data_IF_577749262591
#
_entry.id   IF_577749262591
#
_cell.length_a   1.000
_cell.length_b   1.000
_cell.length_c   1.000
_cell.angle_alpha   90.00
_cell.angle_beta   90.00
_cell.angle_gamma   90.00
#
_symmetry.space_group_name_H-M   'P 1'
#
loop_
_entity.id
_entity.type
_entity.pdbx_description
1 polymer ?
#
# COMPACT_ATOMS: atom_id res chain seq x y z
N UNK A 1 -42.47 -13.89 29.78
CA UNK A 1 -41.13 -14.83 31.14
C UNK A 1 -41.42 -15.77 30.13
N UNK A 2 -39.54 -16.29 29.82
CA UNK A 2 -39.21 -17.52 29.35
C UNK A 2 -39.94 -18.63 30.32
N UNK A 3 -40.57 -19.42 29.75
CA UNK A 3 -41.15 -20.92 30.43
C UNK A 3 -39.93 -21.51 30.16
N UNK A 4 -38.75 -22.12 29.67
CA UNK A 4 -38.02 -22.81 29.70
C UNK A 4 -36.49 -22.26 30.22
N UNK A 5 -35.26 -23.61 30.16
CA UNK A 5 -34.03 -22.90 29.80
C UNK A 5 -33.77 -22.04 28.73
N UNK A 6 -34.11 -21.41 28.64
CA UNK A 6 -33.69 -20.43 27.28
C UNK A 6 -32.83 -18.99 27.75
N UNK A 7 -32.04 -18.38 26.98
CA UNK A 7 -31.43 -17.57 26.99
C UNK A 7 -32.21 -16.24 26.83
N UNK A 8 -32.34 -14.83 27.59
CA UNK A 8 -33.30 -13.97 28.13
C UNK A 8 -33.00 -13.49 26.67
N UNK A 9 -34.78 -13.26 25.93
CA UNK A 9 -34.79 -12.68 24.53
C UNK A 9 -34.35 -11.56 24.80
N UNK A 10 -32.80 -11.04 24.22
CA UNK A 10 -32.44 -9.79 23.44
C UNK A 10 -33.29 -9.21 22.18
N UNK A 11 -34.21 -9.17 22.50
CA UNK A 11 -34.98 -8.62 21.16
C UNK A 11 -35.10 -6.78 20.72
N UNK A 12 -34.26 -6.95 19.69
CA UNK A 12 -33.83 -5.24 19.27
C UNK A 12 -35.36 -4.43 18.56
N UNK A 13 -36.33 -4.40 19.50
CA UNK A 13 -37.29 -3.93 19.18
C UNK A 13 -38.42 -3.17 20.12
N UNK A 14 -37.05 -2.36 20.44
CA UNK A 14 -36.73 -0.95 21.56
C UNK A 14 -37.52 0.23 21.19
N UNK A 15 -37.98 0.25 20.12
CA UNK A 15 -38.99 1.50 19.74
C UNK A 15 -40.34 1.11 18.63
N UNK A 16 -40.54 1.79 17.72
CA UNK A 16 -42.06 1.50 17.19
C UNK A 16 -41.66 1.20 15.79
N UNK A 17 -40.55 0.22 16.17
CA UNK A 17 -40.13 -0.25 14.65
C UNK A 17 -41.51 -0.58 13.56
N UNK A 18 -42.40 -1.05 13.80
CA UNK A 18 -43.84 -0.71 12.78
C UNK A 18 -43.58 0.06 11.43
N UNK A 19 -42.99 1.59 12.28
CA UNK A 19 -43.58 2.46 11.20
C UNK A 19 -42.48 2.44 10.28
N UNK A 20 -41.13 1.95 10.94
CA UNK A 20 -40.30 1.61 10.21
C UNK A 20 -39.69 0.19 9.25
N UNK A 21 -40.42 0.03 8.78
CA UNK A 21 -40.83 -1.51 8.13
C UNK A 21 -40.30 -1.15 7.07
N UNK A 22 -39.47 -1.47 6.48
CA UNK A 22 -38.49 -1.80 4.70
C UNK A 22 -39.22 -3.13 3.88
N UNK A 23 -39.99 -2.91 3.91
CA UNK A 23 -40.21 -3.87 2.26
C UNK A 23 -39.33 -4.26 1.23
N UNK A 24 -39.36 -5.55 0.61
CA UNK A 24 -38.51 -5.95 -0.25
C UNK A 24 -39.64 -6.23 -2.27
N UNK A 25 -41.10 -5.74 -1.38
CA UNK A 25 -41.58 -5.98 -3.01
C UNK A 25 -40.90 -5.44 -3.86
N UNK A 26 -40.43 -3.82 -4.08
CA UNK A 26 -39.74 -3.52 -4.98
C UNK A 26 -38.55 -4.10 -5.83
N UNK A 27 -38.20 -5.42 -4.60
CA UNK A 27 -36.51 -5.96 -5.31
C UNK A 27 -36.41 -6.18 -6.82
N UNK A 28 -38.24 -6.53 -7.76
CA UNK A 28 -38.15 -7.09 -8.83
C UNK A 28 -37.75 -6.26 -9.91
N UNK A 29 -38.89 -4.93 -9.82
CA UNK A 29 -38.64 -3.81 -10.53
C UNK A 29 -37.73 -3.17 -10.57
N UNK A 30 -36.67 -2.99 -9.45
CA UNK A 30 -35.48 -2.27 -9.02
C UNK A 30 -34.68 -3.46 -10.29
N UNK A 31 -34.63 -4.58 -10.19
CA UNK A 31 -33.39 -5.33 -11.13
C UNK A 31 -33.63 -4.78 -12.08
N UNK A 32 -34.79 -5.02 -12.64
CA UNK A 32 -35.21 -4.67 -14.07
C UNK A 32 -35.02 -3.06 -14.27
N UNK A 33 -35.09 -2.13 -13.36
CA UNK A 33 -34.71 -0.61 -13.44
C UNK A 33 -33.17 -0.74 -13.86
N UNK A 34 -32.12 -1.30 -13.11
CA UNK A 34 -31.00 -1.58 -13.07
C UNK A 34 -30.58 -2.21 -14.16
N UNK A 35 -31.32 -3.30 -14.96
CA UNK A 35 -30.80 -4.14 -16.34
C UNK A 35 -30.60 -2.49 -16.98
N UNK A 36 -32.12 -2.03 -17.38
CA UNK A 36 -32.30 -1.10 -18.25
C UNK A 36 -30.98 0.13 -18.47
N UNK A 37 -30.82 0.34 -17.55
CA UNK A 37 -29.95 1.81 -17.03
C UNK A 37 -28.49 1.12 -17.72
N UNK A 38 -28.49 -0.04 -17.36
CA UNK A 38 -26.97 -0.48 -17.90
C UNK A 38 -26.89 -1.00 -18.92
N UNK A 39 -27.90 -0.84 -19.73
CA UNK A 39 -27.90 -1.04 -21.33
C UNK A 39 -27.82 -0.07 -21.90
N UNK A 40 -28.94 0.83 -21.90
CA UNK A 40 -28.60 2.50 -21.96
C UNK A 40 -27.04 3.03 -22.14
N UNK A 41 -26.86 2.85 -20.57
CA UNK A 41 -25.45 3.47 -20.50
C UNK A 41 -24.63 2.50 -21.82
N UNK A 42 -24.76 1.43 -21.83
CA UNK A 42 -23.51 0.46 -23.09
C UNK A 42 -23.95 0.82 -24.33
N UNK A 43 -25.33 1.38 -24.43
CA UNK A 43 -25.49 1.90 -25.83
C UNK A 43 -24.95 3.35 -25.85
N UNK A 44 -24.86 4.04 -24.86
CA UNK A 44 -24.80 5.45 -24.90
C UNK A 44 -22.39 5.17 -25.02
N UNK A 45 -22.02 4.45 -24.55
CA UNK A 45 -21.11 4.53 -24.41
C UNK A 45 -20.21 3.68 -26.01
N UNK A 46 -21.10 2.80 -26.41
CA UNK A 46 -20.33 2.43 -27.77
C UNK A 46 -19.47 3.61 -28.41
N UNK A 47 -18.20 2.58 -29.14
CA UNK A 47 -17.77 1.35 -28.73
C UNK A 47 -16.71 1.30 -27.48
N UNK A 48 -16.77 1.92 -26.83
CA UNK A 48 -15.91 1.78 -25.18
C UNK A 48 -16.91 0.52 -24.14
N UNK A 49 -16.59 -0.17 -23.70
CA UNK A 49 -16.11 -0.63 -22.24
C UNK A 49 -17.19 0.05 -21.18
N UNK A 50 -17.88 -0.85 -20.76
CA UNK A 50 -18.55 0.12 -19.90
C UNK A 50 -18.14 0.64 -18.89
N UNK A 51 -16.70 0.02 -18.32
CA UNK A 51 -15.75 0.61 -17.19
C UNK A 51 -14.40 0.80 -17.33
N UNK A 52 -13.90 1.07 -16.31
CA UNK A 52 -12.44 1.61 -16.67
C UNK A 52 -11.42 1.06 -15.89
N UNK A 53 -10.54 0.40 -16.20
CA UNK A 53 -9.55 -0.64 -15.71
C UNK A 53 -9.35 -0.11 -14.48
N UNK A 54 -9.11 -0.83 -13.70
CA UNK A 54 -8.96 -0.92 -11.95
C UNK A 54 -7.64 -1.87 -11.80
N UNK A 55 -6.22 -1.43 -10.99
CA UNK A 55 -5.36 -2.28 -10.61
C UNK A 55 -5.81 -3.18 -9.40
N UNK A 56 -4.95 -4.45 -9.13
CA UNK A 56 -4.31 -5.55 -8.67
C UNK A 56 -4.36 -4.90 -7.33
N UNK A 57 -5.18 -5.67 -6.31
CA UNK A 57 -5.06 -4.84 -4.96
C UNK A 57 -5.46 -5.93 -4.23
N UNK A 58 -4.53 -6.08 -2.80
CA UNK A 58 -4.80 -7.19 -1.82
C UNK A 58 -5.70 -6.65 -0.74
N UNK A 59 -6.60 -7.43 0.22
CA UNK A 59 -7.10 -7.08 1.28
C UNK A 59 -5.91 -6.36 2.79
N UNK A 60 -6.40 -5.60 3.68
CA UNK A 60 -5.87 -4.54 4.17
C UNK A 60 -5.28 -5.76 5.65
N UNK A 61 -6.25 -6.72 6.05
CA UNK A 61 -5.68 -7.51 7.17
C UNK A 61 -5.24 -8.87 6.86
N UNK A 62 -4.62 -9.47 7.76
CA UNK A 62 -4.16 -10.71 7.89
C UNK A 62 -5.09 -12.03 7.05
N UNK A 63 -6.29 -11.94 7.59
CA UNK A 63 -7.51 -12.73 7.28
C UNK A 63 -7.45 -12.66 5.47
N UNK A 64 -7.39 -11.66 4.81
CA UNK A 64 -7.75 -10.96 3.64
C UNK A 64 -6.73 -11.01 3.17
N UNK A 65 -5.15 -10.49 3.12
CA UNK A 65 -4.24 -10.18 2.37
C UNK A 65 -4.06 -10.97 1.40
N UNK A 66 -4.19 -12.24 1.27
CA UNK A 66 -4.21 -13.43 0.27
C UNK A 66 -5.81 -12.82 -0.84
N UNK A 67 -6.55 -12.66 -0.48
CA UNK A 67 -7.33 -11.89 -1.79
C UNK A 67 -7.39 -10.46 -2.63
N UNK A 68 -6.86 -11.23 -3.38
CA UNK A 68 -7.40 -9.87 -4.67
C UNK A 68 -8.01 -9.83 -4.92
N UNK A 69 -8.30 -8.34 -4.97
CA UNK A 69 -9.58 -7.25 -5.89
C UNK A 69 -9.23 -6.23 -6.14
N UNK A 70 -10.06 -5.66 -7.29
CA UNK A 70 -10.27 -3.97 -8.01
C UNK A 70 -9.79 -3.27 -6.94
N UNK A 71 -8.47 -2.59 -7.03
CA UNK A 71 -8.67 -1.29 -6.78
C UNK A 71 -9.28 0.08 -7.13
N UNK A 72 -9.19 0.87 -6.35
CA UNK A 72 -9.58 2.75 -6.80
C UNK A 72 -9.03 2.90 -8.39
N UNK A 73 -7.58 2.86 -8.24
CA UNK A 73 -6.96 3.70 -9.05
C UNK A 73 -6.03 3.15 -9.24
N UNK A 74 -4.78 3.38 -10.71
CA UNK A 74 -3.73 3.18 -10.41
C UNK A 74 -2.81 4.16 -9.95
N UNK A 75 -1.48 4.25 -9.17
CA UNK A 75 -1.04 4.96 -8.65
C UNK A 75 -0.02 5.64 -9.66
N UNK A 76 0.86 6.88 -9.41
CA UNK A 76 1.44 7.65 -10.24
C UNK A 76 2.86 6.53 -10.84
N UNK A 77 2.87 5.90 -9.66
CA UNK A 77 4.55 5.26 -10.06
C UNK A 77 4.42 4.09 -11.20
N UNK A 78 3.42 3.53 -10.57
CA UNK A 78 2.95 2.40 -12.12
C UNK A 78 2.52 3.21 -13.48
N UNK A 79 1.65 4.06 -13.24
CA UNK A 79 1.59 4.97 -14.58
C UNK A 79 2.86 5.54 -15.14
N UNK A 80 3.82 5.87 -14.58
CA UNK A 80 5.24 6.43 -15.08
C UNK A 80 6.02 5.22 -15.25
N UNK A 81 5.97 4.04 -14.50
CA UNK A 81 6.97 2.47 -15.34
C UNK A 81 6.57 2.12 -15.99
N UNK A 82 4.56 2.43 -16.53
CA UNK A 82 3.84 2.16 -17.74
C UNK A 82 4.12 3.20 -19.00
N UNK A 83 5.13 4.21 -18.93
CA UNK A 83 4.71 5.25 -19.54
C UNK A 83 3.30 5.64 -20.12
N UNK A 84 2.81 6.22 -19.08
CA UNK A 84 1.67 6.54 -19.18
C UNK A 84 1.56 7.75 -18.70
N UNK A 85 1.18 8.86 -19.26
CA UNK A 85 0.81 10.44 -18.77
C UNK A 85 -0.50 10.11 -17.73
N UNK A 86 -0.57 10.64 -16.63
CA UNK A 86 -1.35 10.93 -15.54
C UNK A 86 -2.81 11.61 -15.79
N UNK A 87 -2.77 12.88 -16.77
CA UNK A 87 -3.78 13.58 -17.58
C UNK A 87 -4.46 12.46 -18.54
N UNK A 88 -3.45 11.45 -19.82
CA UNK A 88 -3.94 10.51 -20.79
C UNK A 88 -5.17 9.64 -20.12
N UNK A 89 -4.39 9.03 -18.63
CA UNK A 89 -4.97 7.77 -18.35
C UNK A 89 -6.71 8.02 -18.41
N UNK A 90 -7.21 8.91 -17.42
CA UNK A 90 -8.22 8.78 -17.61
C UNK A 90 -8.84 8.99 -18.72
N UNK A 91 -8.84 9.45 -20.10
CA UNK A 91 -9.29 10.16 -21.61
C UNK A 91 -9.44 8.39 -21.57
N UNK A 92 -8.20 7.43 -21.88
CA UNK A 92 -8.44 6.47 -22.38
C UNK A 92 -8.74 4.70 -21.33
N UNK A 93 -9.54 5.56 -20.46
CA UNK A 93 -10.04 4.59 -19.98
C UNK A 93 -9.45 3.74 -18.90
N UNK A 94 -8.48 4.19 -18.00
CA UNK A 94 -7.82 3.73 -17.09
C UNK A 94 -7.80 4.79 -15.71
N UNK A 95 -8.41 3.81 -14.67
CA UNK A 95 -8.85 4.84 -13.46
C UNK A 95 -7.24 5.38 -12.60
N UNK A 96 -7.25 6.40 -12.15
CA UNK A 96 -5.75 6.52 -11.47
C UNK A 96 -6.59 7.15 -10.10
N UNK A 97 -5.63 6.71 -8.56
CA UNK A 97 -5.52 7.12 -7.62
C UNK A 97 -4.32 7.59 -7.06
N UNK A 98 -4.34 9.09 -6.94
CA UNK A 98 -3.22 9.45 -6.28
C UNK A 98 -2.41 9.64 -5.15
N UNK A 99 -3.71 8.79 -4.38
CA UNK A 99 -3.24 8.75 -2.62
C UNK A 99 -2.56 7.31 -2.64
N UNK A 100 -2.55 6.42 -3.32
CA UNK A 100 -2.27 4.94 -3.22
C UNK A 100 -0.83 5.01 -3.40
N UNK A 101 0.11 4.06 -2.51
CA UNK A 101 1.83 4.36 -2.65
C UNK A 101 1.68 2.59 -2.52
N UNK A 102 2.89 2.66 -3.64
CA UNK A 102 3.69 0.83 -3.74
C UNK A 102 4.46 1.11 -2.47
N UNK A 103 4.29 -0.36 -1.62
CA UNK A 103 5.92 -1.00 -0.82
C UNK A 103 6.05 -1.64 -1.12
N UNK A 104 5.53 -2.39 -1.86
CA UNK A 104 6.02 -3.91 -2.47
C UNK A 104 6.41 -3.70 -3.73
N UNK A 105 7.70 -4.12 -4.65
CA UNK A 105 7.81 -4.05 -5.64
C UNK A 105 7.72 -5.31 -6.94
N UNK A 106 6.77 -6.12 -5.81
CA UNK A 106 5.74 -7.04 -6.82
C UNK A 106 4.46 -6.45 -7.37
N UNK A 107 3.78 -5.88 -6.12
CA UNK A 107 2.53 -5.23 -6.37
C UNK A 107 2.67 -4.30 -7.45
N UNK A 108 3.81 -3.53 -7.40
CA UNK A 108 4.40 -2.33 -8.77
C UNK A 108 4.39 -3.36 -9.66
N UNK A 109 5.11 -4.30 -10.09
CA UNK A 109 5.32 -4.98 -11.14
C UNK A 109 4.28 -5.54 -12.03
N UNK A 110 3.31 -6.11 -11.20
CA UNK A 110 2.23 -7.10 -11.40
C UNK A 110 1.07 -5.80 -11.93
N UNK A 111 0.75 -4.92 -11.39
CA UNK A 111 0.02 -3.48 -12.09
C UNK A 111 0.70 -2.92 -13.26
N UNK A 112 1.81 -2.70 -13.65
CA UNK A 112 2.56 -2.28 -14.82
C UNK A 112 2.44 -3.13 -15.94
N UNK A 113 2.30 -4.41 -15.49
CA UNK A 113 2.59 -5.52 -16.67
C UNK A 113 0.67 -5.53 -16.85
N UNK A 114 -0.19 -5.30 -16.21
CA UNK A 114 -1.78 -4.92 -16.26
C UNK A 114 -1.56 -3.78 -17.16
N UNK A 115 -1.20 -2.41 -16.97
CA UNK A 115 -1.24 -1.75 -17.46
C UNK A 115 -0.97 -1.43 -19.32
N UNK A 116 0.84 -2.53 -19.19
CA UNK A 116 1.08 -3.11 -20.25
C UNK A 116 0.06 -3.79 -20.92
N UNK A 117 -0.12 -4.66 -20.73
CA UNK A 117 -1.48 -5.75 -21.40
C UNK A 117 -2.31 -5.13 -21.96
N UNK A 118 -2.76 -4.09 -20.72
CA UNK A 118 -4.23 -3.38 -21.76
C UNK A 118 -3.95 -1.97 -22.36
N UNK A 119 -3.09 -1.33 -22.65
CA UNK A 119 -2.59 -0.81 -23.53
C UNK A 119 -2.49 -1.12 -24.83
N UNK A 120 -1.77 -3.08 -24.76
CA UNK A 120 -1.33 -3.55 -26.39
C UNK A 120 -3.13 -3.84 -26.78
N UNK A 121 -3.69 -3.84 -25.85
CA UNK A 121 -4.86 -4.56 -26.34
C UNK A 121 -6.32 -3.23 -26.66
N UNK A 122 -5.59 -2.38 -26.30
CA UNK A 122 -6.26 -0.80 -26.53
C UNK A 122 -6.48 -0.65 -27.74
N UNK A 123 -7.52 -0.55 -28.43
CA UNK A 123 -8.06 0.10 -29.96
C UNK A 123 -8.44 1.69 -30.04
N UNK A 124 -7.70 2.56 -30.43
CA UNK A 124 -7.76 3.76 -30.02
C UNK A 124 -8.39 4.79 -31.48
N UNK A 125 -9.82 5.22 -31.73
CA UNK A 125 -10.66 5.42 -32.41
C UNK A 125 -9.68 7.26 -32.40
N UNK A 126 -9.73 7.74 -33.67
CA UNK A 126 -9.28 9.16 -34.34
C UNK A 126 -10.12 9.58 -33.67
N UNK A 127 -9.65 11.19 -33.56
CA UNK A 127 -10.70 12.30 -33.00
C UNK A 127 -11.54 12.57 -34.19
N UNK A 128 -10.63 12.69 -35.52
CA UNK A 128 -11.77 12.70 -36.87
C UNK A 128 -11.18 11.83 -37.19
N UNK A 129 -12.32 10.88 -37.69
CA UNK A 129 -11.94 10.21 -39.06
C UNK A 129 -11.18 9.86 -40.55
N UNK A 130 -10.99 11.28 -40.65
CA UNK A 130 -9.96 11.31 -41.83
C UNK A 130 -8.37 12.00 -41.65
N UNK A 131 -8.65 12.17 -40.41
CA UNK A 131 -7.34 12.21 -39.88
C UNK A 131 -6.52 12.14 -38.82
N UNK A 132 -5.81 11.06 -39.15
CA UNK A 132 -5.16 9.78 -38.18
C UNK A 132 -3.76 10.68 -37.43
N UNK A 133 -3.80 10.60 -36.45
CA UNK A 133 -2.38 10.88 -35.42
C UNK A 133 -1.83 9.43 -34.98
N UNK A 134 -0.31 9.88 -34.31
CA UNK A 134 0.41 9.22 -33.91
C UNK A 134 -0.60 8.35 -32.76
N UNK A 135 -0.32 7.03 -32.61
CA UNK A 135 -1.30 6.52 -31.34
C UNK A 135 -2.53 6.20 -31.60
N UNK A 136 -2.90 6.78 -32.91
CA UNK A 136 -4.38 6.28 -33.50
C UNK A 136 -4.84 4.33 -34.12
N UNK A 137 -5.58 3.66 -33.76
CA UNK A 137 -5.26 2.26 -34.19
C UNK A 137 -5.20 2.29 -36.21
N UNK A 138 -5.23 1.22 -36.69
CA UNK A 138 -5.48 0.72 -37.80
C UNK A 138 -6.76 0.57 -38.65
N UNK A 139 -7.26 1.15 -39.85
CA UNK A 139 -8.70 1.25 -40.13
C UNK A 139 -9.15 -0.44 -40.35
N UNK A 140 -8.25 -1.42 -40.37
CA UNK A 140 -8.89 -2.50 -39.86
C UNK A 140 -8.95 -3.25 -38.52
N UNK A 141 -8.46 -2.71 -37.36
CA UNK A 141 -8.70 -3.00 -36.59
C UNK A 141 -9.65 -2.22 -35.64
N UNK A 142 -10.03 -1.02 -36.42
CA UNK A 142 -11.12 -0.45 -35.96
C UNK A 142 -12.36 -0.45 -36.34
N UNK A 143 -12.45 -1.60 -37.81
CA UNK A 143 -13.86 -2.28 -38.32
C UNK A 143 -14.20 -3.33 -37.48
N UNK A 144 -12.69 -3.96 -36.88
CA UNK A 144 -13.30 -5.59 -35.86
C UNK A 144 -13.42 -4.85 -34.26
N UNK A 145 -13.40 -3.36 -33.98
CA UNK A 145 -13.35 -3.21 -32.93
C UNK A 145 -15.10 -3.35 -32.13
N UNK A 146 -14.99 -4.20 -31.11
CA UNK A 146 -16.02 -4.92 -30.68
C UNK A 146 -16.05 -4.56 -29.13
N UNK A 147 -17.69 -4.14 -28.48
CA UNK A 147 -17.55 -3.91 -27.02
C UNK A 147 -17.50 -5.08 -25.88
N UNK A 148 -16.67 -5.00 -25.69
CA UNK A 148 -16.58 -6.25 -24.31
C UNK A 148 -17.43 -6.17 -23.80
N UNK A 149 -17.76 -7.04 -23.44
CA UNK A 149 -18.96 -7.43 -22.39
C UNK A 149 -18.37 -7.63 -21.52
N UNK A 150 -18.59 -7.10 -20.12
CA UNK A 150 -18.57 -7.74 -18.49
C UNK A 150 -17.17 -6.86 -18.18
N UNK A 151 -16.14 -7.35 -17.37
CA UNK A 151 -15.15 -6.57 -16.64
C UNK A 151 -14.10 -6.51 -17.60
N UNK A 152 -13.46 -5.49 -17.33
CA UNK A 152 -12.33 -5.18 -18.52
C UNK A 152 -11.04 -6.11 -17.78
N UNK A 153 -10.72 -6.90 -18.29
CA UNK A 153 -9.11 -7.82 -17.78
C UNK A 153 -9.73 -8.22 -16.31
N UNK A 154 -10.52 -9.28 -16.25
CA UNK A 154 -11.14 -9.86 -14.95
C UNK A 154 -9.75 -9.86 -14.49
N UNK A 155 -9.83 -10.26 -12.99
CA UNK A 155 -8.48 -10.40 -11.82
C UNK A 155 -9.00 -11.96 -11.79
N UNK A 156 -8.00 -12.35 -12.60
CA UNK A 156 -8.05 -14.61 -12.00
C UNK A 156 -7.57 -14.69 -10.76
N UNK A 157 -7.93 -15.75 -9.92
CA UNK A 157 -6.85 -15.68 -9.07
C UNK A 157 -6.35 -17.26 -9.43
N UNK A 158 -5.34 -17.78 -10.04
CA UNK A 158 -4.86 -18.61 -10.10
C UNK A 158 -4.27 -19.14 -8.41
N UNK A 159 -4.67 -20.64 -8.48
CA UNK A 159 -3.85 -21.43 -7.76
C UNK A 159 -2.72 -21.96 -8.42
N UNK A 160 -1.45 -21.87 -7.47
CA UNK A 160 -0.28 -22.75 -7.77
C UNK A 160 -0.62 -23.61 -7.66
N UNK A 161 0.35 -24.22 -9.12
CA UNK A 161 0.44 -25.53 -8.86
C UNK A 161 1.26 -26.34 -7.71
N UNK A 162 0.73 -27.42 -7.33
CA UNK A 162 1.90 -28.28 -6.30
C UNK A 162 2.47 -29.33 -6.81
N UNK A 163 3.31 -28.70 -7.30
CA UNK A 163 4.49 -30.61 -7.57
C UNK A 163 4.83 -31.25 -6.48
N UNK A 164 5.00 -32.37 -6.14
CA UNK A 164 5.55 -33.63 -5.69
C UNK A 164 7.26 -33.55 -5.72
N UNK A 165 7.42 -32.95 -4.43
CA UNK A 165 9.29 -32.85 -4.75
C UNK A 165 9.74 -34.02 -3.16
N UNK A 166 10.72 -35.00 -3.40
CA UNK A 166 11.32 -35.76 -2.14
C UNK A 166 11.38 -34.68 -1.12
N UNK A 167 11.05 -35.44 0.07
CA UNK A 167 11.68 -34.98 1.31
C UNK A 167 12.74 -34.77 1.79
N UNK A 168 13.52 -33.50 1.85
CA UNK A 168 14.56 -33.98 2.38
C UNK A 168 14.87 -33.53 3.07
N UNK A 169 16.61 -34.23 4.10
CA UNK A 169 16.46 -34.60 5.21
C UNK A 169 16.44 -33.14 6.26
N UNK A 170 17.00 -32.09 5.94
CA UNK A 170 16.39 -31.10 6.46
C UNK A 170 15.17 -30.67 6.87
N UNK A 171 14.09 -30.78 6.06
CA UNK A 171 12.23 -30.77 5.88
C UNK A 171 12.09 -32.24 7.34
N UNK A 172 12.73 -32.73 7.55
CA UNK A 172 12.27 -34.19 8.31
C UNK A 172 13.07 -33.49 10.04
N UNK A 173 14.13 -32.53 9.88
CA UNK A 173 15.04 -32.21 11.06
C UNK A 173 14.21 -31.43 11.93
N UNK A 174 13.26 -30.33 10.59
CA UNK A 174 12.66 -29.43 11.15
C UNK A 174 11.19 -29.25 12.18
N UNK A 175 11.44 -28.78 13.50
CA UNK A 175 10.61 -29.24 14.24
C UNK A 175 9.89 -27.54 14.38
N UNK A 176 8.51 -27.73 13.26
CA UNK A 176 7.87 -26.25 13.03
C UNK A 176 6.85 -26.09 14.65
N UNK A 177 6.30 -27.13 15.44
CA UNK A 177 5.59 -26.54 16.37
C UNK A 177 6.69 -25.81 17.47
N UNK A 178 7.93 -26.26 17.72
CA UNK A 178 8.90 -25.29 18.82
C UNK A 178 9.17 -24.26 18.20
N UNK A 179 9.51 -24.14 16.99
CA UNK A 179 9.62 -23.08 16.30
C UNK A 179 8.64 -21.93 16.27
N UNK A 180 7.06 -22.20 16.23
CA UNK A 180 6.04 -21.41 16.49
C UNK A 180 6.22 -20.75 18.07
N UNK A 181 6.68 -21.57 19.05
CA UNK A 181 6.33 -21.44 20.23
C UNK A 181 8.13 -20.56 20.31
N UNK A 182 9.12 -20.53 20.06
CA UNK A 182 10.30 -19.46 20.07
C UNK A 182 9.82 -18.43 19.42
N UNK A 183 9.15 -18.40 18.26
CA UNK A 183 9.01 -16.67 17.84
C UNK A 183 7.59 -16.26 18.81
N UNK A 184 7.08 -17.21 19.52
CA UNK A 184 6.19 -16.20 20.14
C UNK A 184 6.41 -15.69 21.35
N UNK A 185 7.92 -16.53 21.61
CA UNK A 185 8.53 -15.90 23.03
C UNK A 185 9.44 -14.70 22.84
N UNK A 186 9.96 -14.56 21.65
CA UNK A 186 11.07 -13.79 20.88
C UNK A 186 10.09 -12.56 20.73
N UNK A 187 9.10 -12.50 20.16
CA UNK A 187 7.95 -11.23 20.45
C UNK A 187 7.88 -10.38 21.33
N UNK A 188 6.72 -11.94 22.77
CA UNK A 188 6.91 -11.60 23.46
C UNK A 188 7.94 -10.91 24.46
N UNK A 189 8.67 -10.76 24.67
CA UNK A 189 10.23 -10.88 25.33
C UNK A 189 11.25 -9.60 24.55
N UNK A 190 10.70 -9.45 23.61
CA UNK A 190 11.25 -8.18 22.61
C UNK A 190 11.87 -7.05 23.32
N UNK A 191 10.73 -6.59 23.86
CA UNK A 191 11.24 -5.28 24.54
C UNK A 191 11.88 -5.37 26.17
N UNK A 192 11.83 -6.68 26.59
CA UNK A 192 12.54 -6.71 27.81
C UNK A 192 13.89 -7.11 27.76
N UNK A 193 14.32 -7.77 26.74
CA UNK A 193 15.37 -7.69 26.22
C UNK A 193 16.19 -7.18 25.97
N UNK A 194 15.74 -5.90 25.25
CA UNK A 194 16.21 -4.76 24.59
C UNK A 194 16.22 -3.15 25.83
N UNK A 195 15.51 -3.84 26.27
CA UNK A 195 15.95 -2.73 28.20
C UNK A 195 16.81 -3.36 28.64
N UNK A 196 16.98 -4.89 29.03
CA UNK A 196 18.15 -5.23 29.66
C UNK A 196 19.56 -4.88 29.07
N UNK A 197 19.67 -5.27 27.56
CA UNK A 197 21.17 -4.79 26.54
C UNK A 197 21.01 -3.44 27.00
N UNK A 198 20.27 -2.73 26.84
CA UNK A 198 20.15 -1.31 27.36
C UNK A 198 21.06 -0.62 28.94
N UNK A 199 20.53 -1.58 29.67
CA UNK A 199 20.85 -0.91 31.16
C UNK A 199 22.28 -2.17 31.45
N UNK A 200 22.19 -3.31 30.93
CA UNK A 200 23.35 -3.77 30.51
C UNK A 200 24.99 -2.32 30.20
N UNK A 201 24.41 -1.92 28.60
CA UNK A 201 25.31 -0.90 27.93
C UNK A 201 25.39 0.11 29.16
N UNK A 202 24.64 0.68 29.83
CA UNK A 202 24.56 2.14 30.90
C UNK A 202 25.71 1.46 31.74
N UNK A 203 25.60 -0.12 32.29
CA UNK A 203 26.32 0.12 33.54
C UNK A 203 27.94 -0.36 33.35
N UNK A 204 27.75 -1.03 31.86
CA UNK A 204 29.30 -1.25 31.65
C UNK A 204 29.89 0.44 31.06
N UNK A 205 29.08 1.05 30.75
CA UNK A 205 29.84 2.57 30.94
C UNK A 205 29.86 2.97 31.91
N UNK A 206 29.39 2.91 32.95
CA UNK A 206 29.51 3.50 34.32
C UNK A 206 30.37 2.76 35.00
N UNK A 207 30.88 1.62 35.04
CA UNK A 207 32.13 0.74 34.97
C UNK A 207 33.10 1.13 34.24
N UNK A 208 33.09 1.63 33.09
CA UNK A 208 34.11 2.17 32.63
C UNK A 208 34.61 3.20 32.85
N UNK A 209 33.76 4.17 32.95
CA UNK A 209 34.07 5.39 33.86
C UNK A 209 34.70 5.50 35.17
N UNK A 210 33.94 4.72 36.10
CA UNK A 210 34.72 4.32 37.34
C UNK A 210 36.31 3.96 37.08
N UNK A 211 36.52 2.70 36.53
CA UNK A 211 37.56 2.23 36.46
C UNK A 211 38.84 3.55 35.83
N UNK A 212 37.92 4.17 35.32
CA UNK A 212 39.17 5.20 34.60
C UNK A 212 39.71 6.20 35.91
N UNK A 213 38.50 6.56 36.46
CA UNK A 213 38.52 7.48 37.95
C UNK A 213 39.57 6.92 39.12
N UNK A 214 40.12 5.21 38.69
CA UNK A 214 40.88 4.72 39.71
C UNK A 214 42.33 4.72 39.57
N UNK A 215 42.59 4.75 37.84
CA UNK A 215 43.68 5.00 37.42
C UNK A 215 44.47 6.14 37.50
N UNK A 216 43.21 7.36 37.39
CA UNK A 216 44.25 8.55 37.90
C UNK A 216 44.25 9.00 39.46
N UNK A 217 44.53 8.25 40.04
CA UNK A 217 45.20 8.38 41.32
C UNK A 217 46.30 9.21 41.46
N UNK A 218 46.64 10.32 41.21
CA UNK A 218 47.80 11.52 41.76
C UNK A 218 47.41 12.35 41.96
N UNK A 219 46.99 13.38 43.30
CA UNK A 219 46.63 14.30 44.22
C UNK A 219 46.27 15.68 43.66
N UNK A 220 45.20 15.60 44.43
CA UNK A 220 43.98 17.01 44.90
C UNK A 220 44.56 18.39 44.35
N UNK A 221 43.80 18.83 43.21
CA UNK A 221 43.33 19.94 43.35
C UNK A 221 41.85 20.30 42.79
N UNK A 222 40.93 20.89 43.52
CA UNK A 222 39.63 21.32 42.97
C UNK A 222 39.60 22.37 42.09
N UNK A 223 38.75 21.86 41.53
CA UNK A 223 38.61 22.98 40.53
C UNK A 223 37.42 24.16 41.02
N UNK A 224 37.44 25.18 40.68
CA UNK A 224 36.56 26.56 40.79
C UNK A 224 35.62 26.14 39.75
N UNK A 225 34.95 26.54 40.63
CA UNK A 225 33.28 26.57 39.82
C UNK A 225 33.55 27.57 38.68
N UNK A 226 33.30 27.47 37.51
CA UNK A 226 33.34 28.70 36.54
C UNK A 226 32.65 27.99 35.46
N UNK A 227 31.51 28.69 35.38
CA UNK A 227 30.14 28.82 34.50
C UNK A 227 31.13 28.69 33.16
N UNK A 228 30.68 28.26 32.25
CA UNK A 228 30.78 28.07 30.97
C UNK A 228 29.50 27.48 29.89
N UNK A 229 28.88 28.06 29.34
CA UNK A 229 27.87 28.09 28.82
C UNK A 229 28.52 27.17 27.19
N UNK A 230 29.03 27.01 26.89
CA UNK A 230 29.82 26.61 25.56
C UNK A 230 29.47 25.46 25.32
N UNK A 231 29.65 24.16 26.37
CA UNK A 231 29.05 22.84 25.44
C UNK A 231 27.56 22.49 24.99
N UNK A 232 27.53 23.48 25.30
CA UNK A 232 25.45 23.14 24.42
C UNK A 232 25.93 23.98 23.08
N UNK A 233 26.41 24.53 22.81
CA UNK A 233 26.50 25.01 21.31
C UNK A 233 26.99 23.77 20.08
N UNK A 234 28.68 22.79 21.19
CA UNK A 234 28.84 22.01 20.32
C UNK A 234 27.40 20.66 20.26
N UNK A 235 26.84 20.47 21.27
CA UNK A 235 25.82 19.52 21.39
C UNK A 235 25.11 19.72 20.01
N UNK A 236 24.30 20.81 20.18
CA UNK A 236 23.30 21.65 19.07
C UNK A 236 23.68 21.37 17.98
N UNK A 237 25.23 21.56 17.47
CA UNK A 237 25.66 21.06 16.39
C UNK A 237 26.34 19.41 16.24
N UNK A 238 26.14 18.69 16.79
CA UNK A 238 26.75 17.21 16.46
C UNK A 238 24.89 16.54 16.47
N UNK A 239 23.98 17.11 17.20
CA UNK A 239 22.75 16.88 17.11
C UNK A 239 22.34 16.64 16.10
N UNK A 240 22.95 17.88 15.15
CA UNK A 240 22.40 17.84 13.78
C UNK A 240 22.73 17.35 12.82
N UNK A 241 24.12 16.81 13.03
CA UNK A 241 24.85 16.43 12.28
C UNK A 241 24.71 14.55 12.04
N UNK A 242 24.00 14.09 13.68
CA UNK A 242 23.43 12.75 13.49
C UNK A 242 22.35 12.50 13.10
N UNK A 243 20.96 13.87 13.81
CA UNK A 243 19.59 13.27 13.43
C UNK A 243 20.13 13.18 11.54
N UNK A 244 21.07 14.16 10.63
CA UNK A 244 21.32 15.08 9.55
C UNK A 244 21.06 13.05 8.87
N UNK A 245 22.39 12.33 9.33
CA UNK A 245 22.80 10.69 8.82
C UNK A 245 21.90 9.97 9.01
N UNK A 246 20.91 10.26 9.93
CA UNK A 246 19.67 9.11 9.96
C UNK A 246 18.12 9.28 9.52
N UNK A 247 18.25 10.76 9.45
CA UNK A 247 17.33 11.25 8.40
C UNK A 247 17.55 10.76 7.16
N UNK A 248 18.68 10.67 6.47
CA UNK A 248 18.81 9.84 4.69
C UNK A 248 18.70 8.92 5.12
N UNK A 249 18.31 7.74 5.72
CA UNK A 249 18.04 6.22 5.98
C UNK A 249 16.71 6.13 5.88
N UNK A 250 16.11 6.92 6.30
CA UNK A 250 14.41 6.54 6.28
C UNK A 250 13.47 7.64 5.32
N UNK A 251 13.41 7.41 4.46
CA UNK A 251 12.69 8.32 3.35
C UNK A 251 10.47 7.73 3.23
N UNK A 252 10.41 8.33 3.85
CA UNK A 252 8.74 8.50 3.06
C UNK A 252 8.77 10.10 2.69
N UNK A 253 8.66 9.83 1.25
CA UNK A 253 7.97 11.17 0.50
C UNK A 253 7.31 12.23 0.71
N UNK A 254 7.50 13.21 0.58
CA UNK A 254 7.18 14.56 -0.26
C UNK A 254 5.85 15.51 0.08
N UNK A 255 6.79 16.72 -0.51
CA UNK A 255 6.15 18.18 -0.52
C UNK A 255 5.73 18.64 0.06
N UNK A 256 5.78 20.16 0.28
CA UNK A 256 6.47 21.12 -1.25
C UNK A 256 6.55 22.78 -0.32
N UNK A 257 7.25 23.40 -1.19
CA UNK A 257 6.58 24.65 -2.13
C UNK A 257 7.42 25.60 -2.53
N UNK A 258 7.56 26.31 -3.53
CA UNK A 258 8.25 27.06 -3.98
C UNK A 258 8.87 28.47 -3.68
N UNK A 259 9.79 28.69 -4.28
CA UNK A 259 10.70 29.85 -4.87
C UNK A 259 11.65 30.24 -5.90
N UNK A 260 11.16 30.24 -7.21
CA UNK A 260 12.20 31.36 -8.39
C UNK A 260 13.39 31.88 -7.80
N UNK A 261 14.36 31.70 -8.87
CA UNK A 261 15.47 32.81 -9.58
C UNK A 261 16.08 32.16 -10.22
N UNK A 262 16.50 32.16 -11.47
CA UNK A 262 17.42 33.03 -12.63
C UNK A 262 18.70 31.97 -12.32
N UNK A 263 19.30 31.56 -13.44
CA UNK A 263 19.77 32.20 -14.85
C UNK A 263 20.56 30.58 -15.56
N UNK A 264 19.96 30.69 -17.09
CA UNK A 264 20.82 31.26 -18.25
C UNK A 264 22.28 30.10 -18.62
N UNK A 265 21.81 29.34 -19.51
CA UNK A 265 22.48 28.99 -20.78
C UNK A 265 24.38 27.98 -21.00
N UNK A 266 24.34 27.29 -21.82
CA UNK A 266 24.94 27.27 -23.06
C UNK A 266 26.14 26.06 -22.46
N UNK A 267 26.01 24.83 -23.07
CA UNK A 267 26.47 24.58 -24.70
C UNK A 267 25.72 22.97 -24.87
#
# INVERSE_FOLDING_TARGET
MVKHNNVIPNGHFKKHWQNYVRTWFNQPARKTRRRNARQAKAVKDFPRPAGKLRPQVHGQTLKYNMKLREGRGFSLEELKAAGIPKKLAPTIGIAVDHRRRNRSLEGLQANVQRLKTFKAKLVVFPRRARKMKAGDSTPEELATATQVQGPVLPIVREKAAVEFVKVTDEMKSFNAYSKLRIERTNKKHLGARLKRAAEAEKEEKKVFLSDNLVESGTTRKKPKLWDNDEENEHKQSMVGCFWKQVLDYFVPLGGQHYHTIVQLNSK
#
